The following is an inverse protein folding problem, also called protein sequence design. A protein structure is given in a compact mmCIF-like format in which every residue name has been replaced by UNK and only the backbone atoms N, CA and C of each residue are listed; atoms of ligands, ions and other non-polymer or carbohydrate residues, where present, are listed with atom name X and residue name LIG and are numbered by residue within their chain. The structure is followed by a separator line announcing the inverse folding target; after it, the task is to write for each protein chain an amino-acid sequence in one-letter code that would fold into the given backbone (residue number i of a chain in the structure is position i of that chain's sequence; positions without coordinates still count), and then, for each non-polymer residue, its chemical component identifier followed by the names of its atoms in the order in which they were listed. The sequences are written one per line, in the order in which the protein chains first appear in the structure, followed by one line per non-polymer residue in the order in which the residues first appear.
data_IF_144134580530
#
_entry.id   IF_144134580530
#
_cell.length_a   1.000
_cell.length_b   1.000
_cell.length_c   1.000
_cell.angle_alpha   90.00
_cell.angle_beta   90.00
_cell.angle_gamma   90.00
#
_symmetry.space_group_name_H-M   'P 1'
#
loop_
_entity.id
_entity.type
_entity.pdbx_description
1 polymer ?
#
# COMPACT_ATOMS: atom_id res chain seq x y z
N UNK A 1 -36.14 -25.82 32.45
CA UNK A 1 -34.55 -25.21 32.30
C UNK A 1 -34.14 -25.62 33.35
N UNK A 2 -32.75 -26.28 33.84
CA UNK A 2 -32.12 -26.38 35.03
C UNK A 2 -31.13 -24.68 35.54
N UNK A 3 -30.74 -24.16 36.07
CA UNK A 3 -29.80 -22.78 36.21
C UNK A 3 -28.31 -23.30 35.72
N UNK A 4 -28.44 -24.09 35.51
CA UNK A 4 -26.84 -24.82 34.87
C UNK A 4 -27.10 -24.34 33.69
N UNK A 5 -28.28 -25.02 32.43
CA UNK A 5 -28.48 -24.34 31.48
C UNK A 5 -28.65 -23.11 30.86
N UNK A 6 -29.73 -22.18 31.54
CA UNK A 6 -29.46 -20.46 31.79
C UNK A 6 -28.12 -20.09 31.50
N UNK A 7 -27.31 -20.55 32.23
CA UNK A 7 -25.52 -20.27 32.74
C UNK A 7 -25.02 -20.63 31.78
N UNK A 8 -25.06 -21.44 30.67
CA UNK A 8 -23.73 -22.20 29.83
C UNK A 8 -25.01 -21.37 28.62
N UNK A 9 -26.33 -21.49 29.04
CA UNK A 9 -26.55 -20.40 26.89
C UNK A 9 -26.19 -18.91 27.31
N UNK A 10 -26.40 -18.79 28.35
CA UNK A 10 -25.55 -16.92 28.72
C UNK A 10 -23.89 -16.33 28.56
N UNK A 11 -23.21 -18.05 28.67
CA UNK A 11 -22.37 -17.84 28.39
C UNK A 11 -21.54 -17.31 26.94
N UNK A 12 -23.02 -18.74 26.19
CA UNK A 12 -22.41 -18.65 24.46
C UNK A 12 -22.47 -17.37 24.58
N UNK A 13 -23.64 -16.64 24.61
CA UNK A 13 -24.61 -15.45 24.17
C UNK A 13 -23.57 -14.52 24.21
N UNK A 14 -22.58 -14.44 25.30
CA UNK A 14 -21.56 -13.31 25.44
C UNK A 14 -20.40 -13.74 24.72
N UNK A 15 -20.17 -14.84 24.44
CA UNK A 15 -19.02 -15.00 23.59
C UNK A 15 -18.99 -14.49 21.96
N UNK A 16 -20.31 -15.24 21.49
CA UNK A 16 -20.90 -14.57 20.38
C UNK A 16 -20.81 -13.27 20.04
N UNK A 17 -21.33 -12.39 21.12
CA UNK A 17 -21.59 -11.40 21.09
C UNK A 17 -20.51 -10.68 21.01
N UNK A 18 -19.10 -10.72 21.83
CA UNK A 18 -17.79 -10.69 21.32
C UNK A 18 -17.35 -10.74 20.30
N UNK A 19 -17.45 -12.30 19.88
CA UNK A 19 -16.69 -12.36 19.01
C UNK A 19 -17.51 -11.86 17.43
N UNK A 20 -18.24 -11.25 17.18
CA UNK A 20 -18.85 -10.18 16.08
C UNK A 20 -19.10 -9.26 16.46
N UNK A 21 -18.76 -8.68 17.51
CA UNK A 21 -18.01 -7.13 17.56
C UNK A 21 -16.69 -7.00 17.46
N UNK A 22 -15.88 -7.92 17.78
CA UNK A 22 -14.78 -8.09 17.20
C UNK A 22 -14.27 -8.35 15.23
N UNK A 23 -15.57 -9.08 15.00
CA UNK A 23 -15.58 -9.19 13.32
C UNK A 23 -16.20 -7.80 12.99
N UNK A 24 -16.53 -7.54 13.51
CA UNK A 24 -16.92 -5.86 12.76
C UNK A 24 -15.93 -5.46 13.26
N UNK A 25 -15.11 -4.73 13.86
CA UNK A 25 -14.51 -3.91 14.18
C UNK A 25 -13.32 -4.57 13.86
N UNK A 26 -12.47 -5.43 13.44
CA UNK A 26 -11.59 -5.88 12.69
C UNK A 26 -10.67 -4.76 11.74
N UNK A 27 -11.88 -4.45 10.57
CA UNK A 27 -10.91 -3.22 10.04
C UNK A 27 -10.10 -2.29 10.20
N UNK A 28 -10.72 -1.73 11.63
CA UNK A 28 -10.75 -0.89 12.38
C UNK A 28 -9.57 -0.59 13.06
N UNK A 29 -9.47 -1.76 13.41
CA UNK A 29 -8.62 -2.29 14.35
C UNK A 29 -7.10 -2.90 13.54
N UNK A 30 -7.00 -2.89 12.03
CA UNK A 30 -6.19 -3.06 11.35
C UNK A 30 -5.96 -2.38 10.30
N UNK A 31 -6.65 -1.01 9.94
CA UNK A 31 -6.16 0.10 8.52
C UNK A 31 -6.55 1.20 9.55
N UNK A 32 -4.96 2.32 9.39
CA UNK A 32 -5.24 3.54 10.02
C UNK A 32 -4.83 4.56 8.72
N UNK A 33 -5.92 4.77 8.36
CA UNK A 33 -5.96 5.98 6.79
C UNK A 33 -5.61 7.22 7.39
N UNK A 34 -4.48 8.13 7.43
CA UNK A 34 -4.58 9.55 7.39
C UNK A 34 -4.50 9.97 5.92
N UNK A 35 -5.67 11.42 5.65
CA UNK A 35 -6.11 11.55 5.01
C UNK A 35 -4.97 12.72 4.72
N UNK A 36 -4.48 13.58 5.19
CA UNK A 36 -3.91 14.90 5.28
C UNK A 36 -2.44 14.79 4.60
N UNK A 37 -2.02 15.31 3.54
CA UNK A 37 -0.66 14.73 2.63
C UNK A 37 -0.36 15.92 2.23
N UNK A 38 0.94 16.98 3.13
CA UNK A 38 1.11 18.02 2.88
C UNK A 38 2.16 18.00 1.52
N UNK A 39 2.28 19.18 1.36
CA UNK A 39 2.81 19.09 -0.57
C UNK A 39 4.55 18.49 -0.75
N UNK A 40 4.46 18.03 -1.68
CA UNK A 40 6.16 17.43 -1.35
C UNK A 40 7.22 18.91 -1.40
N UNK A 41 6.97 20.07 -1.63
CA UNK A 41 7.57 21.09 -0.94
C UNK A 41 7.73 20.98 0.24
N UNK A 42 7.15 21.11 0.69
CA UNK A 42 6.91 21.34 2.39
C UNK A 42 7.68 20.03 3.02
N UNK A 43 7.90 19.01 2.73
CA UNK A 43 8.42 17.81 2.78
C UNK A 43 9.92 17.83 2.42
N UNK A 44 10.26 18.67 1.56
CA UNK A 44 11.96 18.88 1.22
C UNK A 44 11.83 17.66 -0.23
N UNK A 45 11.00 17.01 -1.02
CA UNK A 45 10.93 16.35 -1.76
C UNK A 45 10.81 17.06 -2.99
N UNK A 46 11.82 16.89 -3.87
CA UNK A 46 11.90 17.62 -5.51
C UNK A 46 11.56 16.37 -6.11
N UNK A 47 11.20 17.05 -7.83
CA UNK A 47 11.13 16.06 -8.77
C UNK A 47 9.93 15.50 -9.32
N UNK A 48 8.66 15.67 -8.30
CA UNK A 48 7.71 15.25 -7.93
C UNK A 48 6.63 15.78 -8.80
N UNK A 49 6.01 14.67 -9.48
CA UNK A 49 4.82 14.63 -10.58
C UNK A 49 3.81 14.01 -9.68
N UNK A 50 2.62 14.71 -9.26
CA UNK A 50 1.88 14.46 -8.81
C UNK A 50 0.55 13.27 -9.95
N UNK A 51 0.68 12.06 -9.53
CA UNK A 51 -0.12 11.65 -10.59
C UNK A 51 -1.60 10.89 -9.96
N UNK A 52 -2.67 10.38 -11.27
CA UNK A 52 -3.93 9.87 -10.62
C UNK A 52 -3.97 8.89 -11.22
N UNK A 53 -4.14 7.52 -11.05
CA UNK A 53 -4.62 6.46 -11.91
C UNK A 53 -5.66 5.76 -11.46
N UNK A 54 -6.38 5.47 -12.56
CA UNK A 54 -7.94 4.41 -12.12
C UNK A 54 -7.96 2.55 -12.24
N UNK A 55 -8.51 2.53 -10.89
CA UNK A 55 -8.75 1.43 -10.87
C UNK A 55 -10.01 0.48 -11.37
N UNK A 56 -9.75 -0.62 -11.25
CA UNK A 56 -10.61 -1.55 -12.04
C UNK A 56 -12.26 -1.40 -11.65
N UNK A 57 -12.27 -0.97 -10.70
CA UNK A 57 -13.70 -0.55 -9.90
C UNK A 57 -14.19 0.72 -9.82
N UNK A 58 -13.23 1.36 -10.45
CA UNK A 58 -13.48 3.07 -11.12
C UNK A 58 -13.03 4.33 -10.05
N UNK A 59 -12.69 3.17 -8.98
CA UNK A 59 -11.36 4.89 -8.14
C UNK A 59 -10.71 5.18 -8.82
N UNK A 60 -10.66 6.61 -8.22
CA UNK A 60 -9.56 7.47 -9.15
C UNK A 60 -8.61 7.68 -7.95
N UNK A 61 -7.61 6.92 -7.63
CA UNK A 61 -6.58 7.26 -6.78
C UNK A 61 -5.28 8.11 -7.07
N UNK A 62 -4.78 8.49 -6.26
CA UNK A 62 -3.30 9.49 -5.88
C UNK A 62 -2.50 9.07 -5.62
N UNK A 63 -1.36 9.58 -6.23
CA UNK A 63 0.38 9.44 -5.69
C UNK A 63 1.11 10.30 -6.12
N UNK A 64 2.37 9.72 -6.49
CA UNK A 64 3.88 10.75 -6.55
C UNK A 64 4.71 9.89 -7.26
N UNK A 65 4.68 10.55 -8.81
CA UNK A 65 6.07 9.73 -9.16
C UNK A 65 7.27 10.82 -8.80
N UNK A 66 8.33 10.34 -8.09
CA UNK A 66 9.36 10.96 -7.86
C UNK A 66 10.23 10.72 -9.20
N UNK A 67 11.04 11.85 -9.91
CA UNK A 67 11.79 11.83 -10.96
C UNK A 67 13.08 11.74 -10.38
N UNK A 68 14.40 11.27 -11.38
CA UNK A 68 15.32 11.24 -11.16
C UNK A 68 16.15 12.21 -12.29
N UNK A 69 17.11 13.10 -11.75
CA UNK A 69 17.49 13.84 -12.88
C UNK A 69 18.58 13.47 -13.58
N UNK A 70 19.25 12.15 -13.74
CA UNK A 70 19.79 11.24 -14.03
C UNK A 70 19.73 10.56 -15.36
N UNK A 71 20.88 9.84 -16.33
CA UNK A 71 20.48 9.43 -17.72
C UNK A 71 19.18 8.43 -16.84
N UNK A 72 18.41 8.00 -17.83
CA UNK A 72 16.78 7.42 -17.77
C UNK A 72 17.37 6.21 -16.32
N UNK A 73 17.10 6.28 -15.75
CA UNK A 73 17.41 5.04 -14.63
C UNK A 73 16.62 3.49 -14.84
N UNK A 74 17.43 2.37 -15.09
CA UNK A 74 16.59 1.04 -15.38
C UNK A 74 16.00 0.62 -14.21
N UNK A 75 15.95 1.22 -13.25
CA UNK A 75 14.57 0.61 -12.19
C UNK A 75 13.77 1.57 -11.64
N UNK A 76 12.31 1.62 -12.06
CA UNK A 76 11.28 2.39 -11.48
C UNK A 76 10.88 1.52 -9.88
N UNK A 77 10.80 2.04 -8.61
CA UNK A 77 10.66 1.16 -7.56
C UNK A 77 9.16 1.94 -6.99
N UNK A 78 8.35 0.87 -7.19
CA UNK A 78 6.56 1.12 -6.87
C UNK A 78 6.32 0.87 -4.91
N UNK A 79 6.46 1.92 -4.54
CA UNK A 79 5.85 1.71 -3.14
C UNK A 79 5.00 1.91 -2.10
N UNK A 80 4.15 0.93 -1.22
CA UNK A 80 2.61 1.17 -0.97
C UNK A 80 3.10 1.57 0.30
N UNK A 81 1.96 2.62 1.07
CA UNK A 81 2.25 2.41 2.37
C UNK A 81 1.70 0.88 3.35
N UNK A 82 2.05 0.96 4.41
CA UNK A 82 1.43 0.19 5.32
C UNK A 82 0.36 -0.24 5.97
N UNK A 83 0.01 -0.47 6.87
CA UNK A 83 -1.41 -0.50 7.69
C UNK A 83 -1.94 1.18 8.11
N UNK A 84 -0.86 2.01 8.15
CA UNK A 84 -1.07 3.10 8.75
C UNK A 84 0.21 4.45 7.71
N UNK A 85 -0.55 5.38 7.59
CA UNK A 85 0.32 6.52 7.14
C UNK A 85 -0.19 6.98 5.91
N UNK A 86 0.65 8.05 5.39
CA UNK A 86 0.02 8.03 4.07
C UNK A 86 1.32 7.94 2.66
N UNK A 87 1.34 8.73 1.60
CA UNK A 87 3.18 8.73 0.81
C UNK A 87 3.88 9.91 1.59
N UNK A 88 3.28 10.80 2.07
CA UNK A 88 4.19 11.63 2.70
C UNK A 88 5.24 11.38 4.21
N UNK A 89 4.67 9.75 4.28
CA UNK A 89 6.07 9.40 5.57
C UNK A 89 6.45 8.81 4.73
N UNK A 90 6.87 8.83 3.48
CA UNK A 90 7.63 7.92 2.43
C UNK A 90 8.42 8.44 1.95
N UNK A 91 8.48 9.73 2.29
CA UNK A 91 9.32 10.97 1.19
C UNK A 91 10.90 10.31 1.68
N UNK A 92 10.98 10.33 2.97
CA UNK A 92 12.55 9.93 3.01
C UNK A 92 13.05 9.01 2.15
N UNK A 93 12.33 7.42 2.14
CA UNK A 93 12.55 6.79 1.47
C UNK A 93 12.84 6.89 0.09
N UNK A 94 11.67 7.40 -0.26
CA UNK A 94 11.98 7.94 -1.75
C UNK A 94 13.31 9.38 -2.33
N UNK A 95 13.32 10.30 -0.97
CA UNK A 95 14.69 11.02 -1.58
C UNK A 95 15.73 10.08 -1.23
N UNK A 96 15.81 8.79 -0.30
CA UNK A 96 17.26 8.20 -0.58
C UNK A 96 16.94 7.40 -2.04
N UNK A 97 16.03 7.13 -2.38
CA UNK A 97 16.15 5.66 -3.78
C UNK A 97 16.10 7.03 -4.87
N UNK A 98 15.98 8.10 -4.94
CA UNK A 98 16.46 9.13 -5.92
C UNK A 98 18.17 9.90 -5.96
N UNK A 99 18.18 9.80 -4.41
CA UNK A 99 20.02 10.16 -4.50
C UNK A 99 20.73 8.70 -5.49
N UNK A 100 20.21 7.47 -5.75
CA UNK A 100 20.61 6.72 -6.17
C UNK A 100 20.13 6.60 -6.95
N UNK A 101 19.85 7.64 -7.90
CA UNK A 101 19.11 7.42 -9.21
C UNK A 101 18.25 6.36 -9.74
N UNK A 102 17.80 6.31 -8.90
CA UNK A 102 16.01 5.63 -8.74
C UNK A 102 14.83 6.56 -8.91
N UNK A 103 13.83 6.45 -10.10
CA UNK A 103 12.63 6.52 -9.92
C UNK A 103 11.84 5.89 -8.66
N UNK A 104 10.76 6.26 -8.23
CA UNK A 104 9.66 6.47 -7.45
C UNK A 104 8.37 5.98 -7.60
N UNK A 105 7.79 5.58 -7.42
CA UNK A 105 6.34 5.81 -7.40
C UNK A 105 5.52 5.20 -6.50
N UNK A 106 5.26 6.53 -4.95
CA UNK A 106 4.66 6.70 -3.86
C UNK A 106 2.82 6.19 -3.68
N UNK A 107 2.31 5.64 -3.98
CA UNK A 107 0.66 5.42 -4.13
C UNK A 107 0.10 5.66 -2.56
N UNK A 108 -0.88 5.85 -2.29
CA UNK A 108 -1.55 5.41 -1.13
C UNK A 108 -3.11 4.62 -1.60
N UNK A 109 -3.30 3.54 -0.61
CA UNK A 109 -4.14 2.87 -1.16
C UNK A 109 -5.63 3.72 -0.78
N UNK A 110 -6.61 3.28 -1.43
CA UNK A 110 -8.25 3.59 -1.32
C UNK A 110 -8.39 3.96 0.44
N UNK A 111 -8.78 5.23 0.46
CA UNK A 111 -9.38 5.55 1.87
C UNK A 111 -7.89 6.00 2.76
N UNK A 112 -6.62 6.02 2.09
CA UNK A 112 -5.53 6.95 2.82
C UNK A 112 -5.02 8.09 1.86
N UNK A 113 -4.41 9.05 2.51
CA UNK A 113 -3.84 10.25 1.79
C UNK A 113 -4.88 10.77 1.03
N UNK A 114 -6.23 11.00 1.62
CA UNK A 114 -7.42 11.81 0.89
C UNK A 114 -7.77 10.74 -0.32
N UNK A 115 -7.43 9.64 -0.78
CA UNK A 115 -8.18 8.73 -1.38
C UNK A 115 -9.52 8.44 -1.24
N UNK A 116 -10.30 8.49 -2.13
CA UNK A 116 -11.69 7.98 -1.89
C UNK A 116 -12.05 6.37 -1.81
N UNK A 117 -12.78 5.85 -1.10
CA UNK A 117 -13.21 4.70 -0.64
C UNK A 117 -13.00 3.79 0.47
N UNK A 118 -12.76 2.74 0.82
CA UNK A 118 -12.48 2.45 2.37
C UNK A 118 -11.63 1.22 1.91
N UNK A 119 -10.63 0.44 3.32
CA UNK A 119 -9.69 -0.27 2.69
C UNK A 119 -10.57 -1.91 2.93
N UNK A 120 -9.84 -2.67 1.58
CA UNK A 120 -10.78 -3.78 2.04
C UNK A 120 -9.26 -5.11 1.17
N UNK A 121 -8.86 -5.86 1.64
CA UNK A 121 -8.47 -6.47 1.10
C UNK A 121 -8.27 -6.32 -0.49
N UNK A 122 -9.30 -7.02 -0.86
CA UNK A 122 -9.29 -6.98 -2.52
C UNK A 122 -9.76 -5.63 -3.01
N UNK A 123 -9.73 -4.81 -2.33
CA UNK A 123 -9.34 -3.44 -2.61
C UNK A 123 -8.18 -2.80 -2.95
N UNK A 124 -7.69 -3.19 -1.71
CA UNK A 124 -6.24 -2.83 -1.50
C UNK A 124 -5.50 -3.70 -3.22
N UNK A 125 -5.99 -4.85 -3.23
CA UNK A 125 -5.11 -5.74 -4.67
C UNK A 125 -5.81 -5.03 -6.20
N UNK A 126 -6.78 -4.73 -5.75
CA UNK A 126 -7.21 -3.63 -7.36
C UNK A 126 -6.15 -2.42 -7.18
N UNK A 127 -6.12 -1.44 -6.31
CA UNK A 127 -5.25 -1.07 -6.10
C UNK A 127 -4.02 -0.54 -6.64
N UNK A 128 -3.26 -2.02 -6.24
CA UNK A 128 -2.00 -2.57 -6.29
C UNK A 128 -1.17 -2.40 -7.96
N UNK A 129 -2.83 -3.38 -8.75
CA UNK A 129 -2.79 -3.66 -10.14
C UNK A 129 -3.02 -2.71 -10.73
N UNK A 130 -3.54 -1.28 -9.80
CA UNK A 130 -3.65 -0.09 -11.13
C UNK A 130 -2.46 0.65 -11.34
N UNK A 131 -1.80 0.66 -10.04
CA UNK A 131 -0.54 1.55 -9.62
C UNK A 131 0.75 0.72 -10.79
N UNK A 132 0.57 -0.64 -10.63
CA UNK A 132 1.32 -1.16 -11.80
C UNK A 132 1.16 -1.38 -12.85
N UNK A 133 -0.25 -1.09 -12.99
CA UNK A 133 -0.87 -0.96 -14.96
C UNK A 133 -0.34 0.88 -15.61
N UNK A 134 -0.71 1.35 -14.16
CA UNK A 134 -0.03 3.05 -14.92
C UNK A 134 1.38 3.07 -15.00
N UNK A 135 2.11 2.42 -13.92
CA UNK A 135 3.49 2.35 -14.41
C UNK A 135 3.59 1.55 -15.33
N UNK A 136 3.26 0.40 -15.79
CA UNK A 136 3.62 -0.01 -17.33
C UNK A 136 3.03 0.52 -18.61
N UNK A 137 2.27 1.36 -18.33
CA UNK A 137 2.07 2.20 -19.21
C UNK A 137 2.95 3.40 -19.73
N UNK A 138 3.47 3.93 -18.76
CA UNK A 138 4.43 5.09 -18.82
C UNK A 138 5.83 5.00 -19.68
N UNK A 139 6.07 5.27 -20.95
CA UNK A 139 6.90 5.57 -21.70
C UNK A 139 8.57 5.68 -21.00
N UNK A 140 8.49 6.68 -20.27
CA UNK A 140 9.48 7.00 -19.47
C UNK A 140 9.95 5.92 -18.50
N UNK A 141 8.93 5.24 -18.12
CA UNK A 141 9.76 4.06 -17.11
C UNK A 141 10.24 2.70 -17.81
N UNK A 142 11.39 2.57 -17.49
CA UNK A 142 11.94 0.92 -18.10
C UNK A 142 10.88 0.11 -17.55
N UNK A 143 10.95 -1.04 -18.39
CA UNK A 143 10.58 -2.44 -17.88
C UNK A 143 10.77 -2.95 -16.28
N UNK A 144 9.72 -2.74 -15.70
CA UNK A 144 9.62 -3.07 -13.99
C UNK A 144 11.08 -3.46 -13.49
N UNK A 145 10.74 -2.94 -12.11
CA UNK A 145 11.66 -3.62 -10.93
C UNK A 145 10.15 -3.25 -10.01
N UNK A 146 9.89 -4.59 -9.32
CA UNK A 146 9.09 -4.30 -7.78
C UNK A 146 9.98 -4.33 -6.56
N UNK A 147 9.45 -3.12 -5.55
CA UNK A 147 9.79 -3.20 -4.43
C UNK A 147 8.97 -3.34 -3.83
N UNK A 148 8.47 -4.55 -2.79
CA UNK A 148 7.46 -5.03 -1.86
C UNK A 148 8.25 -4.75 -0.44
N UNK A 149 8.67 -3.71 0.42
CA UNK A 149 9.49 -3.18 1.21
C UNK A 149 8.38 -4.27 2.47
N UNK A 150 9.07 -5.28 2.47
CA UNK A 150 8.84 -6.07 4.36
C UNK A 150 10.27 -5.63 5.58
N UNK A 151 9.62 -5.21 6.50
CA UNK A 151 10.73 -4.45 6.93
C UNK A 151 11.65 -5.05 7.43
N UNK A 152 12.76 -4.98 7.12
CA UNK A 152 13.91 -5.43 7.66
C UNK A 152 15.07 -4.54 6.55
N UNK A 153 16.01 -3.92 7.03
CA UNK A 153 17.31 -3.32 5.84
C UNK A 153 17.78 -4.38 5.62
N UNK A 154 17.99 -5.40 5.63
CA UNK A 154 18.82 -6.68 4.91
C UNK A 154 18.73 -7.56 3.77
N UNK A 155 17.43 -7.13 3.02
CA UNK A 155 17.04 -7.48 1.74
C UNK A 155 16.32 -7.08 0.47
N UNK A 156 17.13 -6.14 -0.17
CA UNK A 156 16.54 -5.76 -1.61
C UNK A 156 16.96 -6.55 -2.46
N UNK A 157 16.47 -7.81 -2.58
CA UNK A 157 16.22 -8.81 -3.50
C UNK A 157 15.72 -8.04 -4.61
N UNK A 158 16.92 -8.12 -5.69
CA UNK A 158 15.86 -7.47 -7.85
C UNK A 158 15.51 -8.60 -7.93
N UNK A 159 14.24 -8.67 -8.01
CA UNK A 159 14.17 -9.71 -9.03
C UNK A 159 13.22 -9.21 -10.66
N UNK A 160 14.95 -9.51 -11.20
CA UNK A 160 14.55 -9.34 -12.93
C UNK A 160 13.67 -10.65 -12.94
N UNK A 161 13.37 -11.55 -12.92
CA UNK A 161 12.56 -12.85 -12.75
C UNK A 161 11.28 -12.38 -12.54
N UNK A 162 10.91 -11.53 -11.73
CA UNK A 162 9.10 -11.00 -11.08
C UNK A 162 8.90 -10.60 -12.72
N UNK A 163 9.06 -10.23 -13.20
CA UNK A 163 8.03 -9.32 -14.37
C UNK A 163 7.54 -10.45 -15.48
N UNK A 164 7.99 -11.20 -15.81
CA UNK A 164 7.52 -12.33 -16.55
C UNK A 164 6.68 -13.26 -16.04
N UNK A 165 6.53 -13.35 -14.48
CA UNK A 165 5.80 -14.56 -13.57
C UNK A 165 4.38 -13.55 -13.70
N UNK A 166 4.23 -12.35 -12.99
CA UNK A 166 2.85 -11.69 -12.69
C UNK A 166 1.43 -11.54 -14.10
N UNK A 167 1.76 -11.65 -15.26
CA UNK A 167 1.02 -11.92 -16.22
C UNK A 167 0.21 -13.35 -16.28
N UNK A 168 1.15 -14.38 -15.45
CA UNK A 168 -0.10 -15.53 -15.43
C UNK A 168 -0.28 -16.41 -14.19
N UNK A 169 -0.26 -15.51 -13.45
CA UNK A 169 -0.75 -16.20 -11.46
C UNK A 169 -1.39 -15.18 -11.17
N UNK A 170 -2.27 -14.81 -11.27
CA UNK A 170 -3.15 -13.93 -10.29
C UNK A 170 -3.28 -15.35 -8.68
N UNK A 171 -2.19 -14.51 -8.09
CA UNK A 171 -2.06 -14.92 -6.70
C UNK A 171 -1.56 -13.35 -5.59
N UNK A 172 -2.51 -12.56 -5.09
CA UNK A 172 -1.96 -11.41 -4.83
C UNK A 172 -0.78 -11.75 -3.61
N UNK A 173 0.49 -11.81 -3.78
CA UNK A 173 1.42 -11.60 -2.38
C UNK A 173 1.29 -10.29 -1.78
N UNK A 174 0.17 -9.78 -1.03
CA UNK A 174 -0.13 -8.82 -0.10
C UNK A 174 0.82 -8.74 0.46
N UNK A 175 2.08 -7.72 0.31
CA UNK A 175 2.83 -7.70 1.53
C UNK A 175 2.61 -6.67 2.55
N UNK A 176 2.82 -6.66 3.49
CA UNK A 176 2.21 -6.01 4.30
C UNK A 176 3.53 -5.73 5.38
N UNK A 177 3.31 -4.95 5.42
CA UNK A 177 4.06 -3.40 6.30
C UNK A 177 4.00 -3.36 7.82
N UNK A 178 3.92 -4.89 8.30
CA UNK A 178 4.24 -4.85 9.58
C UNK A 178 5.22 -4.01 10.41
N UNK A 179 4.91 -2.63 11.23
CA UNK A 179 6.25 -1.92 11.56
C UNK A 179 5.88 -2.66 12.89
N UNK A 180 6.78 -2.77 13.74
CA UNK A 180 7.29 -3.31 14.95
C UNK A 180 6.82 -1.69 15.62
N UNK A 181 5.78 -2.30 16.32
CA UNK A 181 5.88 -1.42 18.01
C UNK A 181 6.97 -1.10 18.75
N UNK A 182 7.68 -0.07 18.66
CA UNK A 182 8.87 0.29 19.91
C UNK A 182 7.79 1.81 20.17
#
# INVERSE_FOLDING_TARGET
MSRLMIIAAGSVAVVATVLTLIWTMQRRLIYFPIGDVPTPDEIGLSDVEPVTFETTDGLRLNGWFVATSGPLPRVTVLVFNGNAGNRAHRAPLAAAFQHHGLQVLLVDYRGYGGNPGTPTENGLAADSRAAHAYLAGRPDVPRCAFFSGTGSQRSIRFAESACRCWSSQAGAAIVHFLQPLT
#
